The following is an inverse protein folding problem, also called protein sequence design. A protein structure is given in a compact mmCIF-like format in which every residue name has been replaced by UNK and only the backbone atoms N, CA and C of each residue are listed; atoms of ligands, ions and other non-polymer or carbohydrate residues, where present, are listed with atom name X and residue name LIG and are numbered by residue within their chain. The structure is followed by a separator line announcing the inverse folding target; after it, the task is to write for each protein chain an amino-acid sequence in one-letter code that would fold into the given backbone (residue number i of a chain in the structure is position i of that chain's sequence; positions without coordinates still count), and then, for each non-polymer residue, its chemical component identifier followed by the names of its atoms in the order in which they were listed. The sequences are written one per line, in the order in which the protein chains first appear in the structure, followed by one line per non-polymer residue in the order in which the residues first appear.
data_IF_341819018639
#
_entry.id   IF_341819018639
#
_cell.length_a   1.000
_cell.length_b   1.000
_cell.length_c   1.000
_cell.angle_alpha   90.00
_cell.angle_beta   90.00
_cell.angle_gamma   90.00
#
_symmetry.space_group_name_H-M   'P 1'
#
loop_
_entity.id
_entity.type
_entity.pdbx_description
1 polymer ?
#
# COMPACT_ATOMS: atom_id res chain seq x y z
N UNK A 1 1.46 13.67 -9.31
CA UNK A 1 2.01 14.16 -8.16
C UNK A 1 2.31 15.70 -8.40
N UNK A 2 1.62 16.81 -7.21
CA UNK A 2 2.50 18.08 -7.18
C UNK A 2 2.92 18.38 -5.80
N UNK A 3 3.96 18.86 -5.66
CA UNK A 3 4.89 18.96 -4.86
C UNK A 3 5.02 20.20 -4.72
N UNK A 4 4.73 21.05 -3.68
CA UNK A 4 5.31 22.41 -3.15
C UNK A 4 5.73 22.59 -1.83
N UNK A 5 6.91 23.39 -1.67
CA UNK A 5 7.52 23.63 -0.87
C UNK A 5 6.93 24.31 0.37
N UNK A 6 6.95 23.92 1.79
CA UNK A 6 6.37 24.05 3.26
C UNK A 6 6.73 26.03 3.38
N UNK A 7 5.55 26.65 3.77
CA UNK A 7 6.49 27.86 3.98
C UNK A 7 7.23 28.16 5.29
N UNK A 8 7.02 27.02 6.24
CA UNK A 8 7.06 27.33 7.34
C UNK A 8 8.11 26.14 7.65
N UNK A 9 8.43 25.02 6.84
CA UNK A 9 10.13 24.49 6.48
C UNK A 9 10.54 24.35 5.54
N UNK A 10 11.97 24.69 5.84
CA UNK A 10 12.59 24.46 4.23
C UNK A 10 12.51 22.80 3.96
N UNK A 11 12.65 22.16 4.83
CA UNK A 11 13.07 20.51 4.74
C UNK A 11 11.51 19.51 4.33
N UNK A 12 10.36 20.22 4.43
CA UNK A 12 8.98 19.66 4.29
C UNK A 12 8.47 20.33 2.87
N UNK A 13 7.88 19.69 2.22
CA UNK A 13 6.99 19.54 1.13
C UNK A 13 5.48 19.31 1.35
N UNK A 14 5.02 20.30 1.08
CA UNK A 14 3.48 19.43 0.68
C UNK A 14 2.94 19.23 -0.62
N UNK A 15 2.17 17.81 -0.54
CA UNK A 15 2.31 17.01 -1.91
C UNK A 15 0.62 16.63 -1.66
N UNK A 16 0.33 16.76 -2.99
CA UNK A 16 -0.94 16.58 -3.36
C UNK A 16 -1.17 15.65 -4.73
N UNK A 17 -2.23 15.14 -4.69
CA UNK A 17 -2.42 14.10 -6.58
C UNK A 17 -2.77 15.15 -7.23
N UNK A 18 -1.89 15.02 -8.66
CA UNK A 18 -2.06 15.64 -9.65
C UNK A 18 -3.83 14.98 -10.12
N UNK A 19 -4.51 16.45 -11.15
CA UNK A 19 -5.56 15.61 -11.84
C UNK A 19 -5.72 14.11 -12.14
N UNK A 20 -4.43 14.14 -13.34
CA UNK A 20 -4.46 12.29 -13.68
C UNK A 20 -4.42 11.81 -12.25
N UNK A 21 -3.39 11.61 -11.08
CA UNK A 21 -3.46 11.22 -10.19
C UNK A 21 -4.71 10.61 -9.70
N UNK A 22 -5.63 11.66 -9.67
CA UNK A 22 -6.97 11.42 -9.31
C UNK A 22 -7.73 10.84 -10.01
N UNK A 23 -7.68 10.91 -11.44
CA UNK A 23 -8.14 9.87 -12.66
C UNK A 23 -8.17 8.56 -12.48
N UNK A 24 -6.51 8.02 -12.23
CA UNK A 24 -5.74 7.33 -11.96
C UNK A 24 -6.55 6.15 -10.62
N UNK A 25 -6.52 7.27 -9.83
CA UNK A 25 -7.20 6.53 -8.46
C UNK A 25 -8.59 6.44 -8.14
N UNK A 26 -9.50 7.23 -9.42
CA UNK A 26 -10.62 6.50 -9.42
C UNK A 26 -10.84 5.48 -10.65
N UNK A 27 -10.36 5.65 -11.30
CA UNK A 27 -10.17 3.97 -12.33
C UNK A 27 -9.78 3.23 -11.68
N UNK A 28 -8.64 3.09 -10.30
CA UNK A 28 -8.61 1.82 -9.41
C UNK A 28 -9.99 1.76 -8.65
N UNK A 29 -10.47 2.21 -7.86
CA UNK A 29 -11.33 2.55 -7.23
C UNK A 29 -12.47 1.72 -7.83
N UNK A 30 -12.48 1.74 -9.01
CA UNK A 30 -14.16 1.28 -9.93
C UNK A 30 -13.45 0.00 -9.85
N UNK A 31 -12.31 -0.33 -10.55
CA UNK A 31 -11.97 -1.86 -10.87
C UNK A 31 -12.13 -2.76 -9.49
N UNK A 32 -11.46 -1.78 -8.35
CA UNK A 32 -11.67 -2.35 -6.86
C UNK A 32 -13.14 -2.72 -6.29
N UNK A 33 -13.89 -2.08 -6.80
CA UNK A 33 -15.77 -1.93 -6.35
C UNK A 33 -15.85 -2.78 -7.25
N UNK A 34 -15.46 -3.58 -8.37
CA UNK A 34 -15.96 -4.52 -9.45
C UNK A 34 -15.47 -5.83 -8.71
N UNK A 35 -14.59 -5.62 -8.68
CA UNK A 35 -13.79 -7.35 -7.63
C UNK A 35 -14.19 -7.38 -6.46
N UNK A 36 -14.19 -6.25 -5.26
CA UNK A 36 -15.29 -6.80 -4.11
C UNK A 36 -16.84 -7.33 -4.25
N UNK A 37 -17.30 -6.71 -5.63
CA UNK A 37 -18.92 -6.82 -6.00
C UNK A 37 -18.77 -8.41 -6.35
N UNK A 38 -17.98 -9.19 -7.44
CA UNK A 38 -17.84 -10.26 -7.84
C UNK A 38 -17.12 -11.32 -6.69
N UNK A 39 -16.22 -10.77 -5.64
CA UNK A 39 -16.02 -11.60 -4.56
C UNK A 39 -17.09 -11.70 -4.01
N UNK A 40 -17.93 -10.98 -3.60
CA UNK A 40 -19.14 -11.33 -2.43
C UNK A 40 -20.06 -12.12 -3.28
N UNK A 41 -19.77 -12.65 -4.56
CA UNK A 41 -20.53 -13.60 -5.00
C UNK A 41 -19.94 -14.88 -5.30
N UNK A 42 -18.82 -15.31 -5.16
CA UNK A 42 -17.89 -16.03 -4.95
C UNK A 42 -18.56 -16.55 -3.18
N UNK A 43 -18.59 -17.69 -3.62
CA UNK A 43 -19.02 -18.39 -1.98
C UNK A 43 -18.18 -18.60 -1.29
N UNK A 44 -17.26 -17.54 -1.12
CA UNK A 44 -15.95 -17.74 0.04
C UNK A 44 -16.64 -16.75 1.59
N UNK A 45 -15.85 -17.51 2.17
CA UNK A 45 -16.76 -17.44 3.60
C UNK A 45 -15.98 -15.80 3.89
N UNK A 46 -16.43 -15.40 5.21
CA UNK A 46 -15.73 -13.53 5.25
C UNK A 46 -14.91 -14.40 6.43
N UNK A 47 -15.18 -15.18 7.02
CA UNK A 47 -14.07 -15.92 7.94
C UNK A 47 -13.18 -16.36 7.31
N UNK A 48 -12.79 -16.62 6.26
CA UNK A 48 -11.80 -17.19 5.24
C UNK A 48 -11.02 -16.01 4.93
N UNK A 49 -11.64 -14.85 4.18
CA UNK A 49 -10.96 -13.75 4.39
C UNK A 49 -10.48 -13.01 5.10
N UNK A 50 -10.67 -13.09 6.01
CA UNK A 50 -10.46 -12.21 7.41
C UNK A 50 -9.14 -13.08 7.68
N UNK A 51 -9.39 -14.45 7.87
CA UNK A 51 -7.80 -15.44 8.08
C UNK A 51 -7.21 -15.15 7.38
N UNK A 52 -7.51 -15.55 5.71
CA UNK A 52 -6.04 -15.28 4.33
C UNK A 52 -5.48 -13.50 4.68
N UNK A 53 -6.36 -12.75 5.19
CA UNK A 53 -5.80 -11.05 5.29
C UNK A 53 -4.65 -11.01 6.29
N UNK A 54 -4.95 -12.02 8.01
CA UNK A 54 -4.07 -11.59 8.78
C UNK A 54 -2.96 -12.71 8.14
N UNK A 55 -3.08 -13.86 7.92
CA UNK A 55 -2.07 -14.25 7.34
C UNK A 55 -0.67 -13.59 6.02
N UNK A 56 -1.62 -13.09 5.46
CA UNK A 56 -1.05 -12.18 4.53
C UNK A 56 -0.07 -11.23 5.04
N UNK A 57 -0.84 -10.18 6.29
CA UNK A 57 -0.10 -9.06 6.59
C UNK A 57 0.83 -9.84 7.67
N UNK A 58 0.72 -10.99 8.29
CA UNK A 58 2.22 -11.81 8.90
C UNK A 58 3.07 -11.77 8.10
N UNK A 59 3.05 -12.22 6.53
CA UNK A 59 3.54 -12.64 5.46
C UNK A 59 4.35 -11.13 5.36
N UNK A 60 3.86 -9.87 5.17
CA UNK A 60 4.26 -9.30 4.81
C UNK A 60 5.63 -8.35 5.97
N UNK A 61 5.03 -8.67 7.33
CA UNK A 61 5.48 -7.90 8.41
C UNK A 61 7.19 -8.93 8.12
N UNK A 62 7.36 -10.59 7.94
CA UNK A 62 8.00 -10.75 7.99
C UNK A 62 9.09 -10.62 6.95
N UNK A 63 8.58 -9.97 5.82
CA UNK A 63 9.32 -9.54 4.41
C UNK A 63 10.11 -8.07 5.13
N UNK A 64 9.25 -7.16 5.87
CA UNK A 64 9.72 -6.05 5.52
C UNK A 64 10.30 -6.06 6.68
N UNK A 65 10.68 -6.65 7.66
CA UNK A 65 11.31 -6.80 9.48
C UNK A 65 12.88 -6.14 8.12
N UNK A 66 13.40 -5.23 9.53
CA UNK A 66 14.54 -4.68 8.67
C UNK A 66 15.88 -5.27 9.02
N UNK A 67 15.91 -6.25 9.85
CA UNK A 67 16.49 -7.32 10.44
C UNK A 67 17.13 -8.35 8.90
N UNK A 68 16.66 -8.43 8.17
CA UNK A 68 16.65 -9.20 6.73
C UNK A 68 17.46 -8.53 5.77
N UNK A 69 16.82 -6.91 5.59
CA UNK A 69 17.21 -6.08 4.97
C UNK A 69 19.60 -5.36 5.12
N UNK A 70 19.61 -6.13 6.60
CA UNK A 70 20.84 -5.52 7.48
C UNK A 70 21.64 -6.92 7.27
N UNK A 71 21.07 -8.02 7.36
CA UNK A 71 21.97 -9.30 7.08
C UNK A 71 22.67 -9.29 5.92
N UNK A 72 22.32 -8.69 4.94
CA UNK A 72 23.64 -8.81 3.31
C UNK A 72 24.20 -7.65 3.40
N UNK A 73 24.33 -7.08 4.57
CA UNK A 73 25.63 -5.68 4.35
C UNK A 73 26.30 -5.99 5.79
N UNK A 74 27.57 -6.77 5.19
CA UNK A 74 28.32 -7.00 6.23
C UNK A 74 29.28 -5.72 6.30
N UNK A 75 29.53 -4.67 7.37
CA UNK A 75 30.66 -3.75 6.64
C UNK A 75 31.94 -4.05 6.34
N UNK A 76 32.38 -4.08 5.13
CA UNK A 76 33.90 -3.74 4.56
C UNK A 76 34.33 -2.63 5.67
N UNK A 77 35.20 -3.80 6.61
CA UNK A 77 36.32 -3.09 7.40
C UNK A 77 37.25 -2.76 6.82
#
# INVERSE_FOLDING_TARGET
LIQERSPHDRRSFHVRASDKGVEIFRALSTLFDGHAGELANAQVAPDTLEQTNATLRRLLQFWSAPQRLATGLTPAA
#
